data_IF_862766885528
#
_entry.id   IF_862766885528
#
_cell.length_a   1.000
_cell.length_b   1.000
_cell.length_c   1.000
_cell.angle_alpha   90.00
_cell.angle_beta   90.00
_cell.angle_gamma   90.00
#
_symmetry.space_group_name_H-M   'P 1'
#
loop_
_entity.id
_entity.type
_entity.pdbx_description
1 polymer ?
#
# COMPACT_ATOMS: atom_id res chain seq x y z
N UNK A 1 -17.18 -24.17 55.06
CA UNK A 1 -16.08 -22.88 55.10
C UNK A 1 -15.44 -23.33 54.13
N UNK A 2 -15.65 -23.20 52.50
CA UNK A 2 -14.63 -23.71 51.61
C UNK A 2 -15.17 -22.81 50.35
N UNK A 3 -16.23 -21.80 50.10
CA UNK A 3 -16.81 -21.09 49.00
C UNK A 3 -16.57 -19.87 49.12
N UNK A 4 -15.60 -19.69 49.87
CA UNK A 4 -15.12 -18.38 50.05
C UNK A 4 -13.74 -17.54 49.52
N UNK A 5 -12.61 -18.80 48.95
CA UNK A 5 -11.47 -19.19 48.94
C UNK A 5 -11.82 -19.01 47.09
N UNK A 6 -12.66 -19.65 46.20
CA UNK A 6 -12.42 -19.78 44.93
C UNK A 6 -12.78 -18.57 44.66
N UNK A 7 -13.74 -17.33 44.85
CA UNK A 7 -13.96 -16.19 44.60
C UNK A 7 -13.20 -14.97 44.22
N UNK A 8 -12.16 -14.95 45.43
CA UNK A 8 -10.94 -14.51 45.19
C UNK A 8 -10.07 -14.69 44.52
N UNK A 9 -9.70 -16.52 44.37
CA UNK A 9 -8.67 -16.53 42.93
C UNK A 9 -9.16 -16.14 41.58
N UNK A 10 -10.28 -15.86 41.11
CA UNK A 10 -11.24 -15.42 40.18
C UNK A 10 -10.49 -14.14 39.59
N UNK A 11 -11.10 -13.50 41.14
CA UNK A 11 -11.16 -12.13 40.90
C UNK A 11 -9.29 -11.40 40.72
N UNK A 12 -8.88 -12.11 41.16
CA UNK A 12 -7.13 -12.24 40.82
C UNK A 12 -6.52 -12.28 39.70
N UNK A 13 -7.41 -13.49 38.97
CA UNK A 13 -6.93 -14.05 37.51
C UNK A 13 -7.12 -12.92 36.46
N UNK A 14 -9.04 -12.42 36.60
CA UNK A 14 -9.10 -10.71 35.85
C UNK A 14 -8.29 -9.95 36.08
N UNK A 15 -7.79 -9.53 37.11
CA UNK A 15 -7.07 -8.06 36.97
C UNK A 15 -5.69 -8.66 36.37
N UNK A 16 -5.16 -9.32 36.52
CA UNK A 16 -3.62 -9.72 35.66
C UNK A 16 -3.95 -9.74 34.08
N UNK A 17 -4.79 -10.35 33.60
CA UNK A 17 -5.24 -10.43 31.85
C UNK A 17 -5.53 -9.17 31.65
N UNK A 18 -6.19 -7.96 32.56
CA UNK A 18 -6.53 -6.05 31.76
C UNK A 18 -4.78 -6.04 31.68
N UNK A 19 -3.89 -6.05 32.78
CA UNK A 19 -2.56 -5.25 33.33
C UNK A 19 -2.18 -5.64 31.28
N UNK A 20 -2.17 -6.69 31.22
CA UNK A 20 -1.15 -7.02 30.44
C UNK A 20 -1.70 -6.86 28.52
N UNK A 21 -3.28 -6.56 28.39
CA UNK A 21 -3.99 -6.31 27.08
C UNK A 21 -3.82 -4.77 27.28
N UNK A 22 -3.58 -3.89 28.67
CA UNK A 22 -3.10 -2.58 28.35
C UNK A 22 -1.75 -2.07 28.27
N UNK A 23 -1.25 -2.41 28.12
CA UNK A 23 0.47 -2.49 27.95
C UNK A 23 0.42 -2.90 26.83
N UNK A 24 0.17 -3.63 25.94
CA UNK A 24 -0.23 -4.07 24.34
C UNK A 24 -0.55 -2.87 23.73
N UNK A 25 -1.74 -2.07 24.08
CA UNK A 25 -2.52 -1.71 23.54
C UNK A 25 -1.75 0.47 23.68
N UNK A 26 -0.93 0.52 24.54
CA UNK A 26 0.22 1.43 24.89
C UNK A 26 1.14 1.29 23.80
N UNK A 27 1.62 0.20 23.70
CA UNK A 27 3.22 -0.29 22.41
C UNK A 27 2.22 0.45 21.61
N UNK A 28 1.11 -0.24 21.16
CA UNK A 28 1.05 0.06 19.69
C UNK A 28 0.90 1.45 19.39
N UNK A 29 -0.37 1.99 20.29
CA UNK A 29 -0.33 3.78 20.32
C UNK A 29 1.30 4.55 20.68
N UNK A 30 2.10 4.19 21.66
CA UNK A 30 3.13 4.71 21.38
C UNK A 30 3.79 4.36 20.03
N UNK A 31 3.72 3.28 19.43
CA UNK A 31 4.52 2.92 18.09
C UNK A 31 3.78 3.83 16.71
N UNK A 32 2.10 3.74 16.76
CA UNK A 32 1.77 4.89 16.07
C UNK A 32 2.42 5.89 16.19
N UNK A 33 2.27 6.71 17.30
CA UNK A 33 3.16 8.13 17.54
C UNK A 33 4.03 8.54 17.03
N UNK A 34 5.34 7.46 17.52
CA UNK A 34 6.62 7.07 17.01
C UNK A 34 6.27 7.36 15.07
N UNK A 35 5.56 6.82 14.97
CA UNK A 35 5.75 6.66 13.19
C UNK A 35 4.85 7.66 12.95
N UNK A 36 4.31 8.73 13.23
CA UNK A 36 3.66 9.98 13.24
C UNK A 36 4.88 10.99 13.39
N UNK A 37 5.56 10.81 14.43
CA UNK A 37 6.42 11.80 14.62
C UNK A 37 7.72 11.81 13.73
N UNK A 38 7.98 10.64 13.33
CA UNK A 38 8.98 9.63 12.08
C UNK A 38 8.87 11.12 10.91
N UNK A 39 7.21 11.43 10.66
CA UNK A 39 6.89 12.04 9.67
C UNK A 39 7.08 13.23 9.82
N UNK A 40 8.21 14.19 9.95
CA UNK A 40 8.95 15.12 9.94
C UNK A 40 7.86 16.03 9.01
N UNK A 41 7.88 17.29 8.93
CA UNK A 41 7.20 18.25 7.79
C UNK A 41 8.55 18.80 7.18
N UNK A 42 9.59 17.57 6.84
CA UNK A 42 9.98 17.81 5.52
C UNK A 42 9.63 18.42 4.34
N UNK A 43 10.06 19.61 4.19
CA UNK A 43 9.44 20.65 3.12
C UNK A 43 10.24 20.62 1.72
N UNK A 44 9.03 19.24 0.98
CA UNK A 44 9.41 19.22 -0.43
C UNK A 44 9.31 20.33 -1.32
N UNK A 45 9.84 21.46 -1.33
CA UNK A 45 9.90 22.80 -1.99
C UNK A 45 11.59 22.72 -2.28
N UNK A 46 11.91 23.86 -2.42
CA UNK A 46 12.89 24.09 -3.12
C UNK A 46 14.40 23.47 -2.26
N UNK A 47 14.96 22.38 -2.53
CA UNK A 47 15.56 21.22 -1.84
C UNK A 47 17.06 21.20 -2.29
N UNK A 48 18.16 21.28 -1.63
CA UNK A 48 19.46 21.11 -1.31
C UNK A 48 20.22 20.67 -1.25
N UNK A 49 19.69 19.22 -0.45
CA UNK A 49 20.26 17.86 -0.10
C UNK A 49 19.88 16.65 -0.42
N UNK A 50 20.30 15.47 -0.47
CA UNK A 50 20.68 14.47 -0.85
C UNK A 50 19.63 13.73 -0.46
N UNK A 51 19.43 14.02 1.08
CA UNK A 51 18.68 13.37 1.82
C UNK A 51 16.85 13.57 1.87
N UNK A 52 17.02 15.11 1.65
CA UNK A 52 15.38 15.24 1.41
C UNK A 52 14.84 15.19 0.17
N UNK A 53 15.55 15.45 -1.05
CA UNK A 53 15.10 14.53 -2.02
C UNK A 53 14.96 13.25 -2.16
N UNK A 54 15.22 12.12 -1.67
CA UNK A 54 15.71 10.89 -1.43
C UNK A 54 13.90 10.47 -0.63
N UNK A 55 13.67 11.48 0.30
CA UNK A 55 12.53 11.54 1.32
C UNK A 55 11.30 12.02 0.60
N UNK A 56 11.41 13.30 -0.06
CA UNK A 56 10.47 13.91 -0.95
C UNK A 56 9.58 12.97 -2.31
N UNK A 57 11.30 12.43 -3.29
CA UNK A 57 10.23 11.26 -4.03
C UNK A 57 9.79 10.02 -3.61
N UNK A 58 10.34 9.68 -2.65
CA UNK A 58 9.92 8.09 -1.95
C UNK A 58 7.94 9.01 -1.69
N UNK A 59 7.63 9.98 -0.96
CA UNK A 59 6.47 10.27 -0.84
C UNK A 59 5.56 10.67 -1.98
N UNK A 60 6.26 10.88 -3.36
CA UNK A 60 5.67 11.36 -4.56
C UNK A 60 5.00 10.03 -5.03
N UNK A 61 6.21 8.75 -4.55
CA UNK A 61 5.79 7.14 -5.19
C UNK A 61 4.80 6.66 -4.24
N UNK A 62 4.63 6.82 -2.95
CA UNK A 62 3.66 6.72 -2.47
C UNK A 62 1.96 7.01 -2.73
N UNK A 63 1.81 8.51 -3.36
CA UNK A 63 1.21 9.60 -3.91
C UNK A 63 0.09 8.42 -4.60
N UNK A 64 1.40 8.60 -5.47
CA UNK A 64 0.99 7.65 -7.10
C UNK A 64 0.45 6.17 -6.74
N UNK A 65 1.39 5.39 -5.86
CA UNK A 65 0.48 4.27 -5.16
C UNK A 65 -0.84 4.11 -5.12
N UNK A 66 -1.00 5.09 -4.24
CA UNK A 66 -2.00 5.26 -3.44
C UNK A 66 -3.24 5.59 -4.76
N UNK A 67 -2.94 6.03 -5.65
CA UNK A 67 -3.88 6.72 -6.97
C UNK A 67 -4.14 5.43 -7.81
N UNK A 68 -3.22 4.51 -8.19
CA UNK A 68 -2.77 3.41 -8.71
C UNK A 68 -4.09 2.63 -8.23
N UNK A 69 -4.30 2.44 -6.65
CA UNK A 69 -4.93 1.40 -5.70
C UNK A 69 -6.46 2.21 -5.54
N UNK A 70 -6.75 3.24 -5.81
CA UNK A 70 -8.50 3.78 -5.91
C UNK A 70 -8.63 3.90 -7.63
N UNK A 71 -7.35 4.13 -8.67
CA UNK A 71 -7.99 3.61 -10.04
C UNK A 71 -8.49 1.92 -9.86
N UNK A 72 -7.33 1.08 -9.49
CA UNK A 72 -8.02 -0.27 -9.49
C UNK A 72 -9.42 -0.79 -8.96
N UNK A 73 -9.92 -0.22 -8.36
CA UNK A 73 -10.87 -0.31 -7.26
C UNK A 73 -12.62 0.03 -8.12
N UNK A 74 -11.72 1.18 -9.27
CA UNK A 74 -13.03 1.61 -10.49
C UNK A 74 -13.09 0.17 -11.36
N UNK A 75 -11.46 0.47 -11.74
CA UNK A 75 -11.66 -0.48 -13.03
C UNK A 75 -12.12 -2.21 -12.51
N UNK A 76 -11.69 -3.00 -11.44
CA UNK A 76 -12.09 -4.03 -11.30
C UNK A 76 -13.49 -4.14 -10.90
N UNK A 77 -14.00 -3.05 -10.28
CA UNK A 77 -15.74 -3.20 -10.00
C UNK A 77 -16.44 -3.26 -11.51
N UNK A 78 -15.56 -2.54 -12.39
CA UNK A 78 -16.33 -2.25 -13.51
C UNK A 78 -16.43 -4.34 -14.42
N UNK A 79 -14.77 -4.55 -14.53
CA UNK A 79 -15.00 -5.36 -14.80
C UNK A 79 -15.57 -6.99 -14.10
N UNK A 80 -15.64 -7.12 -12.83
CA UNK A 80 -16.48 -7.54 -12.15
C UNK A 80 -18.22 -7.70 -12.39
N UNK A 81 -18.73 -6.20 -13.10
CA UNK A 81 -20.30 -5.95 -13.49
C UNK A 81 -20.10 -6.85 -14.87
N UNK A 82 -19.11 -6.74 -15.55
CA UNK A 82 -19.03 -6.98 -16.57
C UNK A 82 -19.41 -8.60 -16.77
N UNK A 83 -18.69 -8.95 -15.57
CA UNK A 83 -18.34 -10.62 -15.66
C UNK A 83 -20.22 -11.25 -14.71
N UNK A 84 -20.52 -10.52 -14.38
CA UNK A 84 -21.83 -10.79 -13.77
C UNK A 84 -23.25 -10.42 -14.87
N UNK A 85 -23.13 -9.50 -15.87
CA UNK A 85 -23.77 -9.28 -16.99
C UNK A 85 -23.66 -10.43 -18.00
N UNK A 86 -22.38 -11.36 -17.85
CA UNK A 86 -21.81 -12.23 -18.74
C UNK A 86 -22.73 -13.27 -18.42
N UNK A 87 -22.60 -13.47 -16.95
CA UNK A 87 -23.09 -14.99 -16.46
C UNK A 87 -24.55 -14.91 -16.54
N UNK A 88 -25.60 -14.06 -16.32
CA UNK A 88 -26.98 -13.55 -16.87
C UNK A 88 -27.38 -13.82 -18.05
N UNK A 89 -26.51 -13.10 -19.15
CA UNK A 89 -26.51 -13.71 -20.35
C UNK A 89 -26.17 -14.88 -21.11
N UNK A 90 -25.57 -16.10 -20.34
CA UNK A 90 -25.15 -17.12 -20.48
C UNK A 90 -23.71 -16.80 -21.84
N UNK A 91 -23.58 -15.31 -21.14
CA UNK A 91 -22.03 -15.61 -22.74
C UNK A 91 -20.82 -15.46 -21.25
N UNK A 92 -19.65 -15.84 -22.16
CA UNK A 92 -18.14 -16.11 -21.90
C UNK A 92 -17.95 -14.95 -20.48
N UNK A 93 -17.37 -15.21 -19.34
CA UNK A 93 -17.05 -13.94 -18.75
C UNK A 93 -15.39 -13.84 -18.66
N UNK A 94 -15.01 -13.56 -17.45
CA UNK A 94 -13.53 -13.62 -16.89
C UNK A 94 -12.73 -12.41 -17.11
N UNK A 95 -13.31 -11.02 -17.42
CA UNK A 95 -12.86 -9.82 -17.65
C UNK A 95 -11.88 -9.60 -16.58
N UNK A 96 -12.36 -9.70 -15.18
CA UNK A 96 -11.97 -9.41 -13.77
C UNK A 96 -10.42 -10.44 -13.53
N UNK A 97 -10.73 -11.39 -14.10
CA UNK A 97 -9.29 -12.57 -14.25
C UNK A 97 -8.68 -12.05 -14.83
N UNK A 98 -8.84 -11.62 -16.12
CA UNK A 98 -7.92 -11.03 -17.31
C UNK A 98 -6.88 -9.93 -16.43
N UNK A 99 -8.00 -8.81 -16.10
CA UNK A 99 -7.55 -7.38 -15.51
C UNK A 99 -6.47 -7.73 -14.81
N UNK A 100 -6.82 -9.08 -13.54
CA UNK A 100 -6.16 -9.03 -12.89
C UNK A 100 -4.80 -9.59 -12.97
N UNK A 101 -4.52 -10.40 -13.61
CA UNK A 101 -3.83 -11.34 -14.42
C UNK A 101 -2.37 -9.95 -15.34
N UNK A 102 -3.39 -8.72 -16.02
CA UNK A 102 -3.07 -7.60 -16.28
C UNK A 102 -1.91 -6.88 -15.65
N UNK A 103 -2.68 -6.71 -14.59
CA UNK A 103 -2.00 -6.25 -13.38
C UNK A 103 -0.84 -6.73 -12.85
N UNK A 104 -0.90 -7.94 -12.05
CA UNK A 104 0.31 -8.53 -11.28
C UNK A 104 1.42 -8.66 -12.76
N UNK A 105 1.29 -9.23 -13.72
CA UNK A 105 2.73 -9.11 -14.51
C UNK A 105 2.70 -7.27 -14.76
N UNK A 106 2.10 -6.62 -15.16
CA UNK A 106 2.85 -5.13 -15.28
C UNK A 106 3.25 -4.61 -13.60
N UNK A 107 2.93 -5.24 -12.42
CA UNK A 107 4.29 -4.93 -11.21
C UNK A 107 5.16 -5.52 -11.45
N UNK A 108 5.48 -6.98 -11.86
CA UNK A 108 6.45 -7.60 -12.43
C UNK A 108 7.44 -7.03 -13.29
N UNK A 109 6.68 -6.46 -14.18
CA UNK A 109 7.40 -5.53 -15.31
C UNK A 109 8.25 -4.04 -14.51
N UNK A 110 6.77 -3.03 -14.20
CA UNK A 110 7.21 -2.01 -13.18
C UNK A 110 8.93 -2.33 -12.42
N UNK A 111 8.94 -3.53 -11.49
CA UNK A 111 10.23 -4.07 -10.92
C UNK A 111 11.01 -4.21 -11.72
N UNK A 112 11.17 -4.73 -12.74
CA UNK A 112 12.09 -5.12 -13.53
C UNK A 112 12.49 -4.33 -14.08
N UNK A 113 11.71 -3.43 -14.41
CA UNK A 113 11.91 -2.04 -15.30
C UNK A 113 13.07 -1.02 -14.86
N UNK A 114 12.59 -1.00 -13.15
CA UNK A 114 13.41 0.36 -12.60
C UNK A 114 14.79 -0.80 -12.01
N UNK A 115 14.80 -1.68 -12.12
CA UNK A 115 15.98 -2.53 -11.60
C UNK A 115 16.97 -2.48 -12.77
N UNK A 116 16.44 -2.34 -14.50
CA UNK A 116 17.17 -2.36 -15.80
C UNK A 116 17.73 -0.79 -15.65
N UNK A 117 16.82 0.10 -15.07
CA UNK A 117 17.20 1.55 -15.15
C UNK A 117 18.38 1.72 -14.35
N UNK A 118 18.06 1.70 -13.26
CA UNK A 118 18.78 2.26 -12.09
C UNK A 118 20.07 1.16 -11.71
N UNK A 119 19.95 -0.05 -11.96
CA UNK A 119 20.66 -0.79 -11.11
C UNK A 119 20.43 -1.87 -10.08
N UNK A 120 21.12 -2.50 -9.45
CA UNK A 120 21.03 -2.46 -8.02
C UNK A 120 21.56 -1.75 -7.28
N UNK A 121 21.21 -1.35 -5.61
CA UNK A 121 21.43 -0.50 -4.89
C UNK A 121 23.25 -0.21 -4.83
N UNK A 122 23.24 -1.74 -3.73
CA UNK A 122 25.00 -1.82 -4.26
C UNK A 122 25.66 -1.38 -4.64
N UNK A 123 25.55 -1.22 -5.90
CA UNK A 123 26.29 -0.51 -7.25
C UNK A 123 26.25 0.71 -7.15
N UNK A 124 25.30 1.63 -6.29
CA UNK A 124 25.27 2.86 -6.63
C UNK A 124 25.30 4.13 -5.22
N UNK A 125 25.10 5.06 -5.32
CA UNK A 125 25.52 6.08 -4.17
C UNK A 125 24.60 6.42 -3.25
N UNK A 126 24.32 7.57 -2.74
CA UNK A 126 23.06 7.81 -2.30
C UNK A 126 22.41 8.76 -2.92
N UNK A 127 22.37 8.80 -4.10
CA UNK A 127 21.09 9.49 -5.24
C UNK A 127 20.22 8.12 -5.69
N UNK A 128 20.55 6.74 -5.46
CA UNK A 128 19.99 5.69 -6.00
C UNK A 128 18.83 5.96 -5.63
N UNK A 129 18.08 5.85 -4.33
CA UNK A 129 16.23 5.60 -3.55
C UNK A 129 15.73 6.97 -4.58
N UNK A 130 16.18 8.02 -4.77
CA UNK A 130 15.77 9.27 -5.83
C UNK A 130 15.19 8.56 -6.93
N UNK A 131 16.43 8.22 -7.75
CA UNK A 131 16.34 7.26 -8.96
C UNK A 131 15.23 6.18 -9.00
N UNK A 132 14.93 5.46 -8.15
CA UNK A 132 14.02 4.41 -7.90
C UNK A 132 12.84 4.78 -7.99
N UNK A 133 12.85 5.55 -6.92
CA UNK A 133 11.03 6.41 -6.39
C UNK A 133 10.41 6.79 -7.21
N UNK A 134 11.49 7.44 -8.45
CA UNK A 134 10.65 8.54 -9.61
C UNK A 134 11.13 7.66 -10.88
N UNK A 135 11.47 6.33 -11.13
CA UNK A 135 10.73 5.46 -11.92
C UNK A 135 9.77 4.74 -11.90
N UNK A 136 9.69 4.15 -10.61
CA UNK A 136 8.18 4.02 -9.65
C UNK A 136 7.06 4.71 -9.95
N UNK A 137 7.66 5.77 -9.68
CA UNK A 137 6.08 7.04 -9.87
C UNK A 137 5.97 7.03 -11.14
N UNK A 138 6.86 6.97 -12.41
CA UNK A 138 6.83 7.34 -13.66
C UNK A 138 5.96 6.34 -14.06
N UNK A 139 5.93 5.04 -13.96
CA UNK A 139 5.49 4.09 -14.45
C UNK A 139 3.91 3.45 -13.87
N UNK A 140 4.22 4.18 -12.48
CA UNK A 140 2.75 4.34 -11.92
C UNK A 140 1.42 4.98 -12.41
N UNK A 141 1.94 6.19 -12.71
CA UNK A 141 1.45 7.12 -13.61
C UNK A 141 0.50 7.18 -15.05
N UNK A 142 1.77 6.25 -15.69
CA UNK A 142 1.18 5.92 -16.49
C UNK A 142 0.01 4.58 -16.89
N UNK A 143 0.57 3.51 -15.97
CA UNK A 143 -0.64 2.49 -15.35
C UNK A 143 -1.81 2.98 -15.24
N UNK A 144 -1.93 4.26 -14.65
CA UNK A 144 -2.95 4.63 -14.05
C UNK A 144 -4.11 5.45 -15.63
N UNK A 145 -3.33 6.23 -16.15
CA UNK A 145 -3.69 6.96 -17.49
C UNK A 145 -4.48 5.30 -17.93
N UNK A 146 -3.70 4.53 -18.39
CA UNK A 146 -4.05 3.33 -19.25
C UNK A 146 -5.06 2.66 -18.82
N UNK A 147 -5.37 2.26 -17.27
CA UNK A 147 -6.98 2.03 -16.59
C UNK A 147 -7.56 2.71 -16.88
N UNK A 148 -7.76 3.89 -16.88
CA UNK A 148 -8.16 4.67 -16.77
C UNK A 148 -9.23 4.90 -18.42
N UNK A 149 -7.92 5.13 -19.19
CA UNK A 149 -8.99 5.02 -20.14
C UNK A 149 -9.58 3.92 -20.29
N UNK A 150 -9.51 2.71 -19.91
CA UNK A 150 -10.74 1.55 -19.93
C UNK A 150 -12.08 1.61 -19.04
N UNK A 151 -11.81 2.98 -18.55
CA UNK A 151 -13.34 3.04 -18.21
C UNK A 151 -14.36 3.94 -18.59
N UNK A 152 -13.67 4.80 -19.79
CA UNK A 152 -14.00 5.23 -20.74
C UNK A 152 -15.39 4.54 -21.36
N UNK A 153 -16.53 5.16 -21.63
CA UNK A 153 -17.86 4.25 -22.10
C UNK A 153 -17.38 4.09 -23.74
N UNK A 154 -16.31 4.60 -24.39
CA UNK A 154 -16.42 3.91 -25.75
C UNK A 154 -14.84 2.91 -25.61
N UNK A 155 -14.33 2.71 -25.00
CA UNK A 155 -12.64 2.28 -24.71
C UNK A 155 -13.10 0.65 -24.61
#
# INVERSE_FOLDING_TARGET
MIWNTAILLVLAQATASTSADEAARQAVEAAESAAATARSEIDCGEQATQMVMNVCSYRDYEAADLALNQTWDQVSAKAKRADDWSKDHNFPGGEFNRLLDSQRKWLAFRDAQCLYENGPREQSGTIWPLLQNSCLKKLTERRISELRETLEPNA
#
